data_IF_706501763366
#
_entry.id   IF_706501763366
#
_cell.length_a   1.000
_cell.length_b   1.000
_cell.length_c   1.000
_cell.angle_alpha   90.00
_cell.angle_beta   90.00
_cell.angle_gamma   90.00
#
_symmetry.space_group_name_H-M   'P 1'
#
loop_
_entity.id
_entity.type
_entity.pdbx_description
1 polymer ?
#
# COMPACT_ATOMS: atom_id res chain seq x y z
N UNK A 1 6.28 -14.49 10.20
CA UNK A 1 5.66 -13.85 8.87
C UNK A 1 6.30 -11.72 8.82
N UNK A 2 7.17 -11.96 8.37
CA UNK A 2 7.62 -10.78 8.30
C UNK A 2 7.79 -9.93 6.98
N UNK A 3 7.22 -8.59 7.05
CA UNK A 3 7.25 -7.92 5.70
C UNK A 3 6.24 -7.87 4.73
N UNK A 4 5.52 -8.74 4.78
CA UNK A 4 3.58 -8.00 4.63
C UNK A 4 3.11 -6.43 5.10
N UNK A 5 2.23 -6.19 4.17
CA UNK A 5 1.42 -4.80 4.64
C UNK A 5 0.56 -5.73 5.65
N UNK A 6 0.59 -4.86 6.98
CA UNK A 6 -0.49 -5.73 7.90
C UNK A 6 -1.80 -5.30 7.78
N UNK A 7 -2.38 -6.28 7.78
CA UNK A 7 -4.08 -6.69 8.03
C UNK A 7 -4.61 -5.98 9.09
N UNK A 8 -6.07 -5.14 9.02
CA UNK A 8 -6.63 -4.63 10.31
C UNK A 8 -6.55 -5.55 11.45
N UNK A 9 -7.44 -6.89 10.99
CA UNK A 9 -7.30 -8.18 12.26
C UNK A 9 -5.58 -8.78 12.38
N UNK A 10 -5.43 -8.39 11.71
CA UNK A 10 -3.72 -9.06 12.53
C UNK A 10 -2.89 -7.50 13.23
N UNK A 11 -3.49 -6.58 12.51
CA UNK A 11 -3.09 -5.24 13.68
C UNK A 11 -3.92 -5.22 15.15
N UNK A 12 -4.55 -5.52 15.17
CA UNK A 12 -5.42 -5.51 16.67
C UNK A 12 -5.29 -7.03 17.46
N UNK A 13 -5.24 -8.46 17.03
CA UNK A 13 -4.06 -9.89 17.25
C UNK A 13 -2.95 -8.78 17.48
N UNK A 14 -2.06 -8.45 16.76
CA UNK A 14 -0.33 -7.73 17.30
C UNK A 14 -0.59 -6.72 18.65
N UNK A 15 -1.65 -6.22 18.74
CA UNK A 15 -1.42 -4.78 19.49
C UNK A 15 -2.13 -5.00 20.88
N UNK A 16 -2.95 -5.76 20.94
CA UNK A 16 -4.25 -6.12 22.12
C UNK A 16 -5.70 -5.10 21.77
N UNK A 17 -5.58 -3.84 20.86
CA UNK A 17 -6.61 -3.41 20.20
C UNK A 17 -7.63 -3.68 19.81
N UNK A 18 -8.91 -3.47 20.16
CA UNK A 18 -9.65 -3.24 18.97
C UNK A 18 -9.62 -1.84 18.30
N UNK A 19 -10.12 -2.02 17.02
CA UNK A 19 -10.45 -0.96 15.88
C UNK A 19 -11.63 -0.39 15.75
N UNK A 20 -12.19 0.36 15.72
CA UNK A 20 -13.32 0.74 16.14
C UNK A 20 -13.79 1.54 14.60
N UNK A 21 -14.82 1.27 13.75
CA UNK A 21 -15.10 2.13 12.25
C UNK A 21 -15.44 3.50 12.74
N UNK A 22 -15.55 4.19 11.65
CA UNK A 22 -15.60 5.84 12.02
C UNK A 22 -15.65 6.30 10.39
N UNK A 23 -16.97 6.12 10.26
CA UNK A 23 -17.53 6.65 8.94
C UNK A 23 -17.41 8.42 8.85
N UNK A 24 -17.18 8.60 7.70
CA UNK A 24 -16.68 9.95 6.99
C UNK A 24 -17.33 10.18 6.09
N UNK A 25 -18.41 11.01 6.02
CA UNK A 25 -18.99 12.09 5.19
C UNK A 25 -18.55 12.85 4.13
N UNK A 26 -17.45 13.20 4.21
CA UNK A 26 -16.74 13.84 3.46
C UNK A 26 -15.03 13.15 3.66
N UNK A 27 -14.19 12.28 2.87
CA UNK A 27 -13.14 11.95 2.47
C UNK A 27 -13.36 10.31 2.93
N UNK A 28 -12.18 9.16 3.14
CA UNK A 28 -12.12 7.99 3.78
C UNK A 28 -12.53 8.08 4.81
N UNK A 29 -13.22 7.10 5.36
CA UNK A 29 -13.74 6.46 6.46
C UNK A 29 -12.19 5.54 7.08
N UNK A 30 -12.24 5.51 8.54
CA UNK A 30 -11.21 5.20 8.94
C UNK A 30 -11.63 4.21 10.15
N UNK A 31 -10.03 3.61 9.93
CA UNK A 31 -10.27 2.98 11.14
C UNK A 31 -9.18 2.81 12.76
N UNK A 32 -9.94 3.30 13.55
CA UNK A 32 -9.16 3.89 15.14
C UNK A 32 -8.85 3.32 16.05
N UNK A 33 -8.02 3.87 16.77
CA UNK A 33 -7.53 3.03 17.98
C UNK A 33 -8.08 3.69 18.65
N UNK A 34 -8.77 3.29 19.39
CA UNK A 34 -9.52 4.48 21.14
C UNK A 34 -8.15 3.94 21.94
N UNK A 35 -8.59 4.96 22.83
CA UNK A 35 -7.62 4.89 24.50
C UNK A 35 -6.20 4.37 24.46
N UNK A 36 -5.81 4.62 22.91
CA UNK A 36 -4.07 4.31 22.44
C UNK A 36 -3.42 5.44 22.82
N UNK A 37 -2.05 4.80 23.30
CA UNK A 37 -0.97 6.43 23.71
C UNK A 37 0.42 5.75 22.34
N UNK A 38 1.03 6.99 21.60
CA UNK A 38 2.14 6.96 20.81
C UNK A 38 3.22 6.44 21.42
N UNK A 39 3.88 5.32 21.45
CA UNK A 39 5.44 5.49 21.58
C UNK A 39 6.16 5.98 20.77
N UNK A 40 7.38 5.97 21.57
CA UNK A 40 9.05 6.56 20.59
C UNK A 40 8.98 6.23 18.95
N UNK A 41 8.52 4.86 18.64
CA UNK A 41 8.78 4.67 17.59
C UNK A 41 7.26 4.97 15.90
N UNK A 42 6.95 6.20 16.72
CA UNK A 42 5.49 6.84 16.29
C UNK A 42 4.07 5.31 15.85
N UNK A 43 4.13 4.49 17.11
CA UNK A 43 3.41 3.58 16.75
C UNK A 43 2.15 3.88 17.80
N UNK A 44 0.67 3.62 17.79
CA UNK A 44 -0.15 3.59 18.40
C UNK A 44 -0.34 1.97 19.13
N UNK A 45 -0.50 2.13 20.75
CA UNK A 45 -0.08 1.28 21.49
C UNK A 45 -1.32 0.86 22.64
N UNK A 46 -1.71 0.14 23.26
CA UNK A 46 -2.70 0.59 24.86
C UNK A 46 -1.85 1.30 25.58
N UNK A 47 -2.91 2.28 25.90
CA UNK A 47 -2.67 2.97 27.17
C UNK A 47 -2.62 2.50 28.43
N UNK A 48 -1.55 2.68 29.60
CA UNK A 48 -1.74 1.84 30.95
C UNK A 48 -2.63 2.97 31.91
N UNK A 49 -2.71 4.21 31.59
CA UNK A 49 -3.56 5.41 32.46
C UNK A 49 -4.66 5.05 32.46
N UNK A 50 -5.06 4.91 34.12
CA UNK A 50 -6.54 5.09 34.18
C UNK A 50 -7.57 5.86 33.95
N UNK A 51 -6.67 7.43 33.89
CA UNK A 51 -7.75 9.11 33.87
C UNK A 51 -7.50 9.38 32.35
N UNK A 52 -6.92 8.82 31.42
CA UNK A 52 -7.33 9.30 30.23
C UNK A 52 -6.25 9.83 29.94
N UNK A 53 -5.21 10.57 30.66
CA UNK A 53 -3.98 11.16 30.53
C UNK A 53 -3.18 10.27 29.53
N UNK A 54 -2.43 11.61 28.18
CA UNK A 54 -1.84 11.31 27.00
C UNK A 54 -2.26 9.92 26.59
N UNK A 55 -4.24 9.71 26.35
CA UNK A 55 -4.24 8.85 25.34
C UNK A 55 -5.04 9.51 24.15
N UNK A 56 -4.63 8.80 23.30
CA UNK A 56 -5.63 9.57 21.92
C UNK A 56 -6.08 8.69 21.51
N UNK A 57 -7.15 9.05 20.35
CA UNK A 57 -7.51 8.01 19.25
C UNK A 57 -6.80 8.25 17.88
N UNK A 58 -6.38 7.17 17.09
CA UNK A 58 -5.07 7.06 16.38
C UNK A 58 -5.54 6.45 15.00
N UNK A 59 -5.83 7.37 13.93
CA UNK A 59 -6.58 7.02 12.98
C UNK A 59 -5.10 5.42 12.57
N UNK A 60 -5.56 4.14 12.14
CA UNK A 60 -4.77 3.46 12.13
C UNK A 60 -4.56 2.95 10.22
N UNK A 61 -6.00 2.79 9.49
CA UNK A 61 -6.44 2.74 8.52
C UNK A 61 -7.38 3.27 7.92
N UNK A 62 -6.60 3.66 6.55
CA UNK A 62 -7.38 4.40 5.78
C UNK A 62 -8.55 3.40 4.86
N UNK A 63 -9.92 3.54 5.04
CA UNK A 63 -10.70 2.62 3.96
C UNK A 63 -10.61 3.13 2.23
N UNK A 64 -10.39 2.69 1.46
CA UNK A 64 -10.21 3.56 0.30
C UNK A 64 -11.14 2.31 -0.58
N UNK A 65 -12.01 2.49 -2.05
CA UNK A 65 -12.50 1.53 -2.53
C UNK A 65 -10.59 0.91 -3.05
N UNK A 66 -10.75 -0.62 -3.22
CA UNK A 66 -9.50 -1.21 -3.81
C UNK A 66 -9.85 -1.61 -5.05
N UNK A 67 -9.03 -1.03 -5.48
CA UNK A 67 -9.45 -1.07 -7.09
C UNK A 67 -8.01 -1.53 -7.72
N UNK A 68 -8.50 -3.08 -8.97
CA UNK A 68 -6.71 -2.75 -9.76
C UNK A 68 -6.86 -2.13 -10.45
N UNK A 69 -5.77 -1.22 -10.35
CA UNK A 69 -5.39 -0.54 -11.76
C UNK A 69 -4.10 -0.89 -12.36
N UNK A 70 -4.47 -0.96 -13.46
CA UNK A 70 -3.31 -1.14 -14.72
C UNK A 70 -2.04 -0.83 -14.08
N UNK A 71 -0.65 -2.02 -14.02
CA UNK A 71 0.73 -1.44 -14.03
C UNK A 71 0.76 -0.23 -15.24
N UNK A 72 1.67 0.44 -14.53
CA UNK A 72 2.21 2.38 -15.02
C UNK A 72 2.78 1.37 -16.02
N UNK A 73 3.64 0.68 -15.84
CA UNK A 73 4.02 -0.48 -16.86
C UNK A 73 4.41 -1.24 -17.62
N UNK A 74 3.88 -1.56 -18.87
CA UNK A 74 3.77 -2.95 -19.28
C UNK A 74 4.77 -3.89 -20.25
N UNK A 75 5.80 -4.06 -19.44
CA UNK A 75 6.76 -4.66 -19.67
C UNK A 75 6.91 -5.57 -20.98
N UNK A 76 5.74 -6.42 -20.92
CA UNK A 76 4.93 -7.42 -21.68
C UNK A 76 4.59 -7.06 -23.18
N UNK A 77 3.75 -5.79 -23.25
CA UNK A 77 3.54 -4.85 -24.21
C UNK A 77 4.64 -4.21 -25.44
N UNK A 78 5.54 -3.82 -24.30
CA UNK A 78 6.95 -3.31 -24.56
C UNK A 78 8.05 -4.39 -25.00
N UNK A 79 7.81 -5.73 -24.58
CA UNK A 79 8.82 -6.80 -25.30
C UNK A 79 8.07 -7.34 -26.67
N UNK A 80 6.87 -7.14 -27.04
CA UNK A 80 6.42 -7.58 -27.95
C UNK A 80 6.76 -6.99 -29.23
N UNK A 81 6.57 -5.80 -28.94
CA UNK A 81 6.94 -4.38 -29.80
C UNK A 81 8.30 -4.39 -30.32
N UNK A 82 9.42 -4.95 -28.98
CA UNK A 82 10.55 -4.93 -29.46
C UNK A 82 11.25 -5.80 -30.50
N UNK A 83 10.16 -7.30 -30.02
CA UNK A 83 10.49 -8.27 -30.83
C UNK A 83 9.88 -8.20 -32.43
N UNK A 84 9.20 -7.68 -32.35
CA UNK A 84 8.13 -7.49 -33.70
C UNK A 84 9.19 -6.53 -34.91
N UNK A 85 10.41 -5.54 -34.53
CA UNK A 85 10.64 -4.96 -34.98
C UNK A 85 12.27 -5.66 -35.38
N UNK A 86 12.93 -6.82 -34.99
CA UNK A 86 13.70 -7.46 -35.05
C UNK A 86 14.21 -7.53 -37.06
N UNK A 87 12.74 -8.27 -37.87
CA UNK A 87 12.96 -8.73 -38.92
C UNK A 87 13.31 -7.10 -39.88
N UNK A 88 13.00 -6.29 -39.58
CA UNK A 88 13.25 -4.80 -40.49
C UNK A 88 14.74 -4.24 -39.79
N UNK A 89 14.99 -4.68 -38.50
CA UNK A 89 16.21 -4.12 -38.02
C UNK A 89 17.20 -5.11 -38.89
N UNK A 90 17.44 -6.11 -39.00
CA UNK A 90 17.64 -6.71 -39.56
C UNK A 90 18.18 -6.79 -41.33
N UNK A 91 16.99 -6.11 -41.73
CA UNK A 91 17.56 -6.15 -43.25
C UNK A 91 17.69 -4.61 -43.38
N UNK A 92 17.46 -3.82 -42.41
CA UNK A 92 18.22 -2.22 -42.90
C UNK A 92 19.81 -2.19 -42.06
N UNK A 93 19.83 -3.09 -41.47
CA UNK A 93 21.66 -3.40 -41.17
C UNK A 93 22.39 -4.45 -42.14
N UNK A 94 21.79 -5.37 -42.42
CA UNK A 94 22.35 -6.13 -43.99
C UNK A 94 22.57 -5.16 -45.01
N UNK A 95 21.54 -4.42 -45.63
CA UNK A 95 21.86 -3.39 -46.82
C UNK A 95 23.20 -2.32 -46.62
N UNK A 96 23.09 -2.03 -45.67
CA UNK A 96 24.17 -0.62 -44.94
C UNK A 96 25.53 -1.28 -44.97
N UNK A 97 25.69 -2.79 -44.54
CA UNK A 97 27.11 -3.13 -44.75
C UNK A 97 27.57 -3.73 -46.24
N UNK A 98 26.49 -3.40 -47.45
CA UNK A 98 26.85 -4.10 -48.76
C UNK A 98 26.42 -2.83 -49.69
N UNK A 99 27.26 -1.51 -49.39
CA UNK A 99 27.49 -0.42 -49.99
C UNK A 99 28.74 -0.38 -49.45
#
# INVERSE_FOLDING_TARGET
MRGGKITPDEWERRRGLRLRFVYRRRGPSLLVADRARINTRGTAVASRAKTGRNQVTAPIFLLVPQVKLPKRLDLDRDAERARDSVPGLIVANWVEGRL
#
